data_IF_610178144332
#
_entry.id   IF_610178144332
#
_cell.length_a   1.000
_cell.length_b   1.000
_cell.length_c   1.000
_cell.angle_alpha   90.00
_cell.angle_beta   90.00
_cell.angle_gamma   90.00
#
_symmetry.space_group_name_H-M   'P 1'
#
loop_
_entity.id
_entity.type
_entity.pdbx_description
1 polymer ?
#
# COMPACT_ATOMS: atom_id res chain seq x y z
N UNK A 1 24.60 13.47 -14.38
CA UNK A 1 22.89 13.79 -12.96
C UNK A 1 23.44 13.71 -11.91
N UNK A 2 23.23 14.64 -11.20
CA UNK A 2 23.98 14.61 -9.94
C UNK A 2 22.72 13.41 -8.61
N UNK A 3 23.33 12.70 -8.44
CA UNK A 3 22.59 11.41 -7.31
C UNK A 3 21.97 12.62 -6.01
N UNK A 4 20.66 12.56 -6.19
CA UNK A 4 19.79 13.74 -5.79
C UNK A 4 19.70 13.18 -4.00
N UNK A 5 20.55 13.20 -3.10
CA UNK A 5 19.92 13.32 -1.59
C UNK A 5 18.73 13.12 -0.81
N UNK A 6 17.68 13.92 -1.93
CA UNK A 6 16.49 14.39 -1.55
C UNK A 6 15.43 13.10 -1.66
N UNK A 7 15.93 12.28 -2.49
CA UNK A 7 15.13 10.92 -2.60
C UNK A 7 14.89 9.91 -1.13
N UNK A 8 15.43 10.14 -0.51
CA UNK A 8 14.85 9.18 0.96
C UNK A 8 14.63 10.53 1.85
N UNK A 9 15.13 11.53 1.99
CA UNK A 9 14.40 12.70 2.81
C UNK A 9 12.65 12.34 3.18
N UNK A 10 13.10 11.58 4.79
CA UNK A 10 11.54 11.39 5.40
C UNK A 10 11.33 9.21 5.57
N UNK A 11 12.24 8.95 4.98
CA UNK A 11 12.33 7.66 4.84
C UNK A 11 13.18 7.35 6.23
N UNK A 12 12.68 6.56 7.11
CA UNK A 12 13.10 6.35 8.58
C UNK A 12 14.01 5.15 8.09
N UNK A 13 15.18 5.18 8.53
CA UNK A 13 16.65 4.40 8.47
C UNK A 13 16.93 4.04 7.25
N UNK A 14 16.41 4.28 6.38
CA UNK A 14 16.81 4.37 5.18
C UNK A 14 18.76 4.24 5.55
N UNK A 15 18.90 5.77 5.35
CA UNK A 15 20.56 5.96 5.34
C UNK A 15 21.38 5.29 5.94
N UNK A 16 20.84 4.40 7.05
CA UNK A 16 21.87 3.35 8.02
C UNK A 16 21.71 2.36 7.20
N UNK A 17 20.43 1.71 6.33
CA UNK A 17 20.17 0.67 5.71
C UNK A 17 21.42 0.86 4.48
N UNK A 18 21.41 1.78 3.89
CA UNK A 18 21.99 2.18 2.78
C UNK A 18 23.86 1.71 2.99
N UNK A 19 24.18 2.36 4.03
CA UNK A 19 25.69 2.50 4.98
C UNK A 19 26.01 1.11 4.82
N UNK A 20 25.12 0.25 5.93
CA UNK A 20 25.19 -1.10 6.24
C UNK A 20 25.05 -1.60 4.94
N UNK A 21 24.48 -1.80 3.92
CA UNK A 21 24.85 -2.35 2.58
C UNK A 21 26.07 -2.15 1.80
N UNK A 22 26.14 -0.93 2.08
CA UNK A 22 27.60 -0.44 0.88
C UNK A 22 28.80 -0.41 1.73
N UNK A 23 28.62 -1.35 3.21
CA UNK A 23 29.94 -1.98 3.66
C UNK A 23 29.88 -3.37 4.42
N UNK A 24 29.14 -4.01 3.98
CA UNK A 24 29.10 -5.29 4.34
C UNK A 24 28.41 -6.30 3.38
N UNK A 25 29.06 -7.67 3.43
CA UNK A 25 28.37 -8.40 2.75
C UNK A 25 27.52 -9.60 2.93
N UNK A 26 26.92 -9.91 2.28
CA UNK A 26 25.60 -10.70 3.26
C UNK A 26 24.65 -10.54 2.05
N UNK A 27 23.49 -10.59 2.62
CA UNK A 27 21.39 -10.54 2.09
C UNK A 27 20.82 -9.43 2.80
N UNK A 28 20.88 -8.14 2.25
CA UNK A 28 20.03 -6.98 2.84
C UNK A 28 19.12 -7.51 1.78
N UNK A 29 17.45 -7.25 2.88
CA UNK A 29 16.47 -6.60 2.21
C UNK A 29 15.86 -5.97 2.46
N UNK A 30 14.93 -5.02 1.54
CA UNK A 30 13.85 -3.75 1.71
C UNK A 30 12.66 -4.02 1.51
N UNK A 31 12.16 -4.33 2.24
CA UNK A 31 10.02 -4.83 2.49
C UNK A 31 9.43 -3.60 2.45
N UNK A 32 8.49 -3.45 1.40
CA UNK A 32 7.56 -2.11 1.54
C UNK A 32 6.35 -2.16 0.32
N UNK A 33 5.64 -1.75 0.81
CA UNK A 33 4.48 -1.78 -0.44
C UNK A 33 4.76 -1.29 -1.60
N UNK A 34 4.04 -1.45 -2.62
CA UNK A 34 3.72 -0.85 -3.98
C UNK A 34 4.06 1.14 -3.50
N UNK A 35 4.54 1.88 -4.29
CA UNK A 35 4.90 3.42 -4.24
C UNK A 35 5.40 3.70 -2.65
N UNK A 36 6.11 2.77 -1.82
CA UNK A 36 6.51 3.15 -0.36
C UNK A 36 7.91 3.76 -0.39
N UNK A 37 9.23 3.69 -1.98
CA UNK A 37 10.41 3.78 -1.85
C UNK A 37 11.11 2.94 -1.94
N UNK A 38 11.21 1.17 -2.19
CA UNK A 38 11.97 0.19 -2.46
C UNK A 38 12.86 0.76 -3.36
N UNK A 39 12.71 1.42 -4.55
CA UNK A 39 13.22 1.08 -6.00
C UNK A 39 14.27 3.13 -5.61
N UNK A 40 13.88 3.60 -4.66
CA UNK A 40 14.25 4.60 -4.47
C UNK A 40 15.81 4.40 -3.14
N UNK A 41 15.27 3.50 -2.53
CA UNK A 41 16.71 2.52 -1.76
C UNK A 41 17.54 1.92 -2.49
N UNK A 42 17.15 0.99 -3.40
CA UNK A 42 18.19 0.50 -4.68
C UNK A 42 18.94 1.75 -4.97
N UNK A 43 18.28 2.38 -5.48
CA UNK A 43 18.76 3.31 -5.92
C UNK A 43 19.86 4.47 -5.60
N UNK A 44 19.57 4.35 -4.25
CA UNK A 44 20.68 5.13 -3.17
C UNK A 44 21.99 3.48 -2.76
N UNK A 45 21.65 2.73 -2.63
CA UNK A 45 22.29 1.40 -2.46
C UNK A 45 23.48 1.50 -3.92
N UNK A 46 22.59 1.41 -4.70
CA UNK A 46 23.40 1.54 -6.15
C UNK A 46 24.83 2.33 -6.42
N UNK A 47 23.82 4.07 -5.78
CA UNK A 47 24.90 4.83 -5.72
C UNK A 47 26.26 5.24 -4.81
N UNK A 48 26.26 4.34 -3.66
CA UNK A 48 26.66 4.06 -2.37
C UNK A 48 27.76 2.91 -3.04
N UNK A 49 27.17 1.94 -3.86
CA UNK A 49 28.06 0.94 -4.13
C UNK A 49 29.40 0.75 -4.89
N UNK A 50 30.43 0.54 -4.50
CA UNK A 50 31.31 0.67 -5.48
C UNK A 50 31.77 -0.10 -6.60
N UNK A 51 30.84 -1.22 -6.61
CA UNK A 51 30.58 -2.10 -8.14
C UNK A 51 29.18 -3.17 -7.50
N UNK A 52 28.68 -2.39 -8.96
CA UNK A 52 27.45 -2.98 -9.33
C UNK A 52 27.31 -4.17 -10.19
N UNK A 53 26.50 -5.00 -10.02
CA UNK A 53 26.75 -6.43 -11.03
C UNK A 53 25.22 -6.24 -11.61
N UNK A 54 25.19 -6.47 -13.22
CA UNK A 54 23.80 -6.13 -13.34
C UNK A 54 23.62 -7.70 -14.36
N UNK A 55 24.57 -8.47 -14.03
CA UNK A 55 24.28 -9.79 -14.60
C UNK A 55 23.35 -10.82 -13.80
N UNK A 56 23.52 -12.28 -13.98
CA UNK A 56 23.19 -12.99 -12.85
C UNK A 56 23.62 -13.28 -11.95
N UNK A 57 22.88 -13.50 -10.53
CA UNK A 57 23.07 -12.84 -8.88
C UNK A 57 24.22 -14.22 -9.26
N UNK A 58 24.52 -15.67 -9.94
CA UNK A 58 25.63 -16.39 -9.81
C UNK A 58 26.70 -16.25 -10.33
N UNK A 59 26.39 -15.30 -10.66
CA UNK A 59 27.69 -15.25 -12.22
C UNK A 59 28.60 -13.80 -11.14
N UNK A 60 27.99 -13.10 -9.90
CA UNK A 60 28.74 -12.37 -9.69
C UNK A 60 29.74 -12.40 -8.76
N UNK A 61 30.86 -11.44 -9.35
CA UNK A 61 32.13 -11.69 -8.95
C UNK A 61 32.22 -11.20 -7.62
N UNK A 62 32.97 -11.63 -6.47
CA UNK A 62 33.48 -11.59 -4.95
C UNK A 62 33.75 -10.12 -4.94
N UNK A 63 33.32 -9.93 -3.58
CA UNK A 63 33.00 -7.91 -3.04
C UNK A 63 31.87 -7.37 -4.44
N UNK A 64 30.87 -7.79 -5.22
CA UNK A 64 30.00 -7.27 -5.93
C UNK A 64 29.16 -7.05 -5.38
N UNK A 65 28.28 -5.74 -5.43
CA UNK A 65 26.65 -5.71 -5.22
C UNK A 65 25.88 -6.39 -6.29
N UNK A 66 25.06 -6.86 -5.72
CA UNK A 66 23.83 -7.13 -6.79
C UNK A 66 22.51 -6.85 -5.65
N UNK A 67 22.09 -5.81 -7.13
CA UNK A 67 20.41 -5.20 -7.12
C UNK A 67 19.24 -6.46 -7.18
N UNK A 68 18.00 -6.93 -6.56
CA UNK A 68 16.89 -6.95 -7.08
C UNK A 68 16.05 -6.01 -7.03
N UNK A 69 15.48 -5.95 -7.82
CA UNK A 69 14.46 -5.65 -7.61
C UNK A 69 13.00 -5.83 -7.88
N UNK A 70 11.59 -5.74 -6.95
CA UNK A 70 10.49 -6.58 -7.29
C UNK A 70 10.58 -8.22 -7.24
N UNK A 71 11.47 -8.55 -6.19
CA UNK A 71 11.62 -9.93 -5.99
C UNK A 71 10.36 -11.02 -5.80
N UNK A 72 9.16 -10.46 -5.80
CA UNK A 72 8.05 -11.41 -5.79
C UNK A 72 7.50 -11.41 -6.84
N UNK A 73 7.75 -10.42 -7.59
CA UNK A 73 7.85 -10.76 -8.93
C UNK A 73 8.00 -11.83 -10.41
N UNK A 74 9.45 -12.46 -9.71
CA UNK A 74 10.23 -13.07 -10.29
C UNK A 74 9.46 -14.32 -10.58
N UNK A 75 10.16 -15.21 -11.47
CA UNK A 75 9.43 -16.62 -11.91
C UNK A 75 10.35 -17.44 -10.75
N UNK A 76 9.77 -18.69 -10.32
CA UNK A 76 10.10 -19.48 -9.36
C UNK A 76 12.03 -19.67 -9.27
N UNK A 77 12.50 -20.41 -10.80
CA UNK A 77 13.53 -20.60 -11.18
C UNK A 77 14.82 -19.26 -10.38
N UNK A 78 14.24 -17.82 -10.77
CA UNK A 78 14.81 -16.87 -10.16
C UNK A 78 14.95 -16.69 -8.63
N UNK A 79 13.68 -16.97 -7.69
CA UNK A 79 13.13 -16.94 -6.48
C UNK A 79 14.78 -17.98 -5.90
N UNK A 80 14.77 -19.19 -6.29
CA UNK A 80 15.97 -20.05 -6.10
C UNK A 80 17.40 -19.88 -6.68
N UNK A 81 17.50 -19.04 -7.75
CA UNK A 81 18.64 -19.01 -7.65
C UNK A 81 19.22 -17.67 -6.68
N UNK A 82 18.11 -16.68 -6.29
CA UNK A 82 18.47 -15.83 -5.19
C UNK A 82 18.51 -16.49 -4.23
N UNK A 83 17.82 -16.99 -3.69
CA UNK A 83 17.56 -18.31 -2.29
C UNK A 83 19.40 -18.68 -2.37
N UNK A 84 19.57 -19.23 -2.98
CA UNK A 84 21.43 -19.85 -3.08
C UNK A 84 22.28 -18.95 -2.95
N UNK A 85 22.09 -17.74 -3.95
CA UNK A 85 22.94 -16.65 -3.61
C UNK A 85 23.48 -15.73 -2.16
N UNK A 86 21.81 -16.14 -1.57
CA UNK A 86 22.17 -16.00 -0.53
C UNK A 86 22.90 -16.06 0.82
N UNK A 87 22.90 -17.02 0.40
CA UNK A 87 24.01 -18.10 1.50
C UNK A 87 25.77 -17.89 0.93
N UNK A 88 25.78 -16.97 -0.42
CA UNK A 88 27.36 -16.56 -0.01
C UNK A 88 27.82 -15.39 0.46
N UNK A 89 29.24 -15.35 1.06
CA UNK A 89 29.30 -14.65 2.35
C UNK A 89 30.41 -13.11 1.31
N UNK A 90 30.77 -13.48 0.07
CA UNK A 90 31.52 -12.81 -0.99
C UNK A 90 31.50 -11.78 -1.64
N UNK A 91 29.76 -11.61 -1.61
CA UNK A 91 29.13 -10.79 -2.27
C UNK A 91 27.98 -9.93 -1.56
N UNK A 92 27.54 -9.07 -1.59
CA UNK A 92 26.55 -8.16 -1.07
C UNK A 92 25.80 -8.00 -1.82
N UNK A 93 24.67 -8.80 -1.25
CA UNK A 93 23.28 -8.86 -2.22
C UNK A 93 21.98 -8.19 -1.72
N UNK A 94 21.25 -7.36 -2.44
CA UNK A 94 20.16 -6.35 -1.96
C UNK A 94 19.13 -6.87 -2.81
N UNK A 95 17.94 -6.95 -2.00
CA UNK A 95 16.68 -7.47 -2.63
C UNK A 95 15.74 -6.54 -2.23
N UNK A 96 14.78 -5.89 -2.93
CA UNK A 96 13.54 -4.98 -2.99
C UNK A 96 12.45 -5.96 -2.77
N UNK A 97 11.19 -6.56 -1.84
CA UNK A 97 10.25 -6.75 -2.31
C UNK A 97 9.29 -6.44 -1.82
N UNK A 98 8.20 -6.29 -2.60
CA UNK A 98 6.68 -6.12 -1.88
C UNK A 98 6.42 -7.53 -0.37
N UNK A 99 5.62 -7.14 0.34
CA UNK A 99 5.34 -7.93 1.43
C UNK A 99 4.10 -9.12 0.67
N UNK A 100 4.18 -10.55 0.69
CA UNK A 100 3.75 -11.45 0.31
C UNK A 100 3.59 -12.25 1.53
N UNK A 101 2.51 -12.41 2.51
CA UNK A 101 2.51 -13.60 3.69
C UNK A 101 1.99 -14.67 3.11
N UNK A 102 1.57 -15.12 2.32
CA UNK A 102 0.98 -16.39 1.54
C UNK A 102 2.14 -17.16 0.44
N UNK A 103 2.87 -15.89 -0.17
CA UNK A 103 4.10 -16.56 -0.77
C UNK A 103 5.63 -17.35 0.18
N UNK A 104 5.61 -18.45 0.75
CA UNK A 104 6.35 -18.85 1.78
C UNK A 104 8.07 -18.73 1.33
N UNK A 105 8.04 -18.71 0.05
CA UNK A 105 9.62 -18.33 -0.44
C UNK A 105 9.80 -16.98 -0.44
N UNK A 106 8.93 -16.26 -0.15
CA UNK A 106 9.23 -14.64 -0.41
C UNK A 106 9.56 -14.36 1.12
N UNK A 107 8.97 -15.10 2.15
CA UNK A 107 8.68 -14.99 3.36
C UNK A 107 10.41 -15.59 3.76
N UNK A 108 10.09 -16.73 3.49
CA UNK A 108 11.92 -17.61 3.78
C UNK A 108 13.11 -16.44 3.17
N UNK A 109 12.72 -16.08 2.13
CA UNK A 109 14.12 -15.01 1.57
C UNK A 109 14.43 -13.35 2.22
N UNK A 110 13.19 -13.15 2.97
CA UNK A 110 12.77 -12.04 3.78
C UNK A 110 13.43 -12.22 5.47
N UNK A 111 13.03 -13.78 5.87
CA UNK A 111 13.67 -14.31 7.25
C UNK A 111 15.10 -14.55 6.87
N UNK A 112 15.84 -14.32 6.33
CA UNK A 112 17.21 -14.58 5.99
C UNK A 112 17.90 -13.39 6.12
N UNK A 113 17.41 -12.46 6.08
CA UNK A 113 18.16 -10.81 5.95
C UNK A 113 18.51 -10.88 7.25
N UNK A 114 17.62 -11.88 8.74
CA UNK A 114 17.41 -11.04 9.83
C UNK A 114 17.14 -9.21 9.93
N UNK A 115 18.57 -8.88 10.79
CA UNK A 115 18.98 -7.83 11.18
C UNK A 115 19.51 -7.03 10.05
N UNK A 116 19.64 -7.23 8.82
CA UNK A 116 19.87 -6.69 7.36
C UNK A 116 18.46 -6.22 6.72
N UNK A 117 17.56 -5.82 7.44
CA UNK A 117 16.12 -6.26 6.93
C UNK A 117 15.94 -4.74 6.75
N UNK A 118 15.19 -3.89 6.29
CA UNK A 118 14.58 -2.47 6.39
C UNK A 118 13.34 -2.82 5.80
N UNK A 119 12.50 -2.66 6.95
CA UNK A 119 10.73 -2.57 6.43
C UNK A 119 10.57 -1.10 6.48
N UNK A 120 9.72 -0.38 5.21
CA UNK A 120 9.53 0.96 4.99
C UNK A 120 7.65 0.52 5.28
N UNK A 121 7.33 1.85 5.92
CA UNK A 121 6.54 1.95 6.59
C UNK A 121 6.41 3.46 5.92
N UNK A 122 4.37 3.76 6.11
CA UNK A 122 4.19 5.46 5.78
C UNK A 122 4.76 5.91 6.20
N UNK A 123 4.73 7.22 5.69
CA UNK A 123 5.21 8.64 6.03
C UNK A 123 4.26 9.11 7.50
N UNK A 124 4.98 9.42 8.60
CA UNK A 124 4.22 10.52 9.41
C UNK A 124 4.18 11.98 9.32
N UNK A 125 3.54 12.42 9.78
CA UNK A 125 3.74 14.59 9.74
C UNK A 125 4.46 15.02 9.51
N UNK A 126 5.46 14.07 10.44
CA UNK A 126 6.90 14.77 11.12
C UNK A 126 7.44 14.52 9.38
N UNK A 127 7.69 13.84 9.06
CA UNK A 127 8.40 13.16 7.58
C UNK A 127 7.78 13.69 6.49
N UNK A 128 6.85 14.08 6.59
CA UNK A 128 5.97 14.58 5.25
C UNK A 128 6.64 16.29 5.45
N UNK A 129 6.06 16.60 6.71
CA UNK A 129 7.10 18.53 7.00
C UNK A 129 8.30 18.54 6.55
N UNK A 130 9.10 17.00 7.10
CA UNK A 130 10.49 17.37 6.60
C UNK A 130 11.14 16.85 5.26
N UNK A 131 10.24 16.21 4.44
CA UNK A 131 10.52 16.25 3.03
C UNK A 131 9.91 16.99 2.35
N UNK A 132 8.77 17.74 2.48
CA UNK A 132 8.23 19.12 2.01
C UNK A 132 9.32 20.33 1.96
N UNK A 133 10.11 20.14 2.78
CA UNK A 133 11.02 21.61 3.01
C UNK A 133 12.48 20.96 2.21
N UNK A 134 12.67 19.98 1.69
CA UNK A 134 13.34 19.30 1.33
C UNK A 134 13.42 19.51 -0.47
N UNK A 135 12.13 19.06 -0.96
CA UNK A 135 11.86 19.33 -2.35
C UNK A 135 11.06 19.91 -3.04
N UNK A 136 10.00 20.59 -2.20
CA UNK A 136 8.80 21.41 -2.26
C UNK A 136 8.98 23.48 -1.55
N UNK A 137 8.43 23.19 -0.56
CA UNK A 137 8.56 24.69 0.17
C UNK A 137 8.26 23.91 1.59
N UNK A 138 8.56 24.35 3.12
CA UNK A 138 8.23 23.59 4.14
C UNK A 138 6.37 24.45 4.18
N UNK A 139 5.72 23.28 4.74
CA UNK A 139 4.29 23.67 5.08
C UNK A 139 4.07 23.84 6.29
N UNK A 140 2.47 24.31 6.82
CA UNK A 140 2.26 23.66 8.10
C UNK A 140 1.62 22.67 8.33
N UNK A 141 2.03 22.13 9.81
CA UNK A 141 1.20 20.98 10.47
C UNK A 141 0.00 20.36 10.12
N UNK A 142 -0.70 20.87 9.99
CA UNK A 142 -2.18 20.65 9.21
C UNK A 142 -2.50 20.32 8.01
N UNK A 143 -1.74 20.82 7.23
CA UNK A 143 -1.16 20.36 6.05
C UNK A 143 -0.64 19.37 5.39
N UNK A 144 0.65 19.11 6.17
CA UNK A 144 1.15 17.66 6.78
C UNK A 144 0.30 16.74 6.63
N UNK A 145 -0.58 16.63 7.85
CA UNK A 145 -1.47 16.01 8.08
C UNK A 145 -2.89 15.51 7.71
N UNK A 146 -3.39 16.29 6.86
CA UNK A 146 -4.17 16.36 5.61
C UNK A 146 -3.22 15.38 4.78
N UNK A 147 -2.28 15.70 3.57
CA UNK A 147 -1.35 14.93 2.73
C UNK A 147 -1.50 13.65 3.52
N UNK A 148 -1.04 13.58 4.91
CA UNK A 148 -0.95 12.19 5.85
C UNK A 148 -2.16 11.54 5.48
N UNK A 149 -3.04 11.93 5.44
CA UNK A 149 -4.93 11.32 5.98
C UNK A 149 -4.87 11.25 4.07
N UNK A 150 -5.05 11.85 3.22
CA UNK A 150 -5.38 11.98 2.33
C UNK A 150 -4.49 10.81 1.23
N UNK A 151 -2.97 10.75 1.93
CA UNK A 151 -1.91 9.29 0.73
C UNK A 151 -1.96 7.95 1.78
N UNK A 152 -2.68 7.86 2.57
CA UNK A 152 -2.01 7.11 4.02
C UNK A 152 -0.74 7.34 4.62
N UNK A 153 0.30 8.23 3.70
CA UNK A 153 1.74 8.27 4.04
C UNK A 153 2.61 7.87 2.91
N UNK A 154 1.73 7.00 1.75
CA UNK A 154 2.18 6.53 0.70
C UNK A 154 3.33 7.70 -0.28
N UNK A 155 4.67 7.51 0.00
CA UNK A 155 5.44 7.81 -0.16
C UNK A 155 5.51 8.76 -2.12
N UNK A 156 4.42 7.80 -2.86
CA UNK A 156 4.94 8.06 -4.14
C UNK A 156 3.26 9.65 -3.99
N UNK A 157 2.57 8.73 -3.24
CA UNK A 157 1.11 9.67 -3.25
C UNK A 157 1.58 11.08 -2.74
N UNK A 158 2.45 10.93 -1.30
CA UNK A 158 3.00 12.30 -0.94
C UNK A 158 3.60 13.09 -1.59
N UNK A 159 4.02 12.03 -2.53
CA UNK A 159 5.22 12.86 -4.08
C UNK A 159 4.48 13.64 -4.50
N UNK A 160 3.32 13.42 -5.25
CA UNK A 160 2.16 13.76 -6.01
C UNK A 160 1.59 15.13 -5.40
N UNK A 161 1.37 14.76 -4.08
CA UNK A 161 0.56 15.97 -3.10
C UNK A 161 1.70 16.98 -2.91
N UNK A 162 2.82 17.13 -2.61
CA UNK A 162 3.85 18.03 -2.94
C UNK A 162 4.01 18.02 -3.99
N UNK A 163 4.42 17.72 -5.46
CA UNK A 163 4.46 18.36 -6.38
C UNK A 163 3.47 19.34 -7.21
N UNK A 164 2.10 18.93 -6.54
CA UNK A 164 0.98 19.07 -6.85
C UNK A 164 0.69 21.34 -6.36
N UNK A 165 1.38 21.13 -4.90
CA UNK A 165 1.99 21.70 -4.53
C UNK A 165 2.77 23.54 -4.73
N UNK A 166 3.86 22.72 -5.90
CA UNK A 166 5.07 23.27 -6.03
C UNK A 166 4.40 24.56 -7.15
N UNK A 167 3.52 23.71 -7.86
CA UNK A 167 2.64 24.30 -9.57
C UNK A 167 2.47 25.49 -9.22
N UNK A 168 1.79 25.72 -8.20
CA UNK A 168 0.38 26.89 -8.14
C UNK A 168 1.24 27.69 -7.14
N UNK A 169 1.66 29.19 -7.00
CA UNK A 169 1.81 30.21 -6.58
C UNK A 169 0.52 31.07 -6.06
N UNK A 170 -0.12 30.80 -7.26
CA UNK A 170 -1.07 31.31 -7.53
C UNK A 170 -2.96 31.32 -7.43
N UNK A 171 -2.83 29.78 -7.20
CA UNK A 171 -4.21 28.90 -6.83
C UNK A 171 -5.15 29.51 -5.43
N UNK A 172 -6.11 29.86 -5.11
CA UNK A 172 -7.14 29.91 -3.93
C UNK A 172 -6.86 29.02 -3.32
N UNK A 173 -6.77 27.73 -4.19
CA UNK A 173 -7.48 26.29 -3.07
C UNK A 173 -6.62 25.24 -3.12
N UNK A 174 -5.52 25.31 -2.75
CA UNK A 174 -4.28 24.63 -3.03
C UNK A 174 -4.43 23.02 -2.34
N UNK A 175 -5.74 22.86 -1.72
CA UNK A 175 -6.38 21.28 -1.25
C UNK A 175 -6.96 20.57 -2.27
N UNK A 176 -8.01 21.54 -3.56
CA UNK A 176 -8.16 20.50 -4.51
C UNK A 176 -6.78 19.93 -5.89
N UNK A 177 -6.34 20.75 -5.89
CA UNK A 177 -5.27 20.25 -6.64
C UNK A 177 -4.29 18.90 -6.01
N UNK A 178 -3.91 18.86 -4.55
CA UNK A 178 -3.17 18.47 -3.87
C UNK A 178 -4.46 16.69 -3.87
N UNK A 179 -6.27 17.11 -3.97
CA UNK A 179 -6.56 15.64 -3.86
C UNK A 179 -6.77 15.10 -5.27
N UNK A 180 -7.17 15.57 -6.54
CA UNK A 180 -6.94 15.63 -7.56
C UNK A 180 -5.62 15.09 -8.58
N UNK A 181 -4.35 15.47 -7.63
CA UNK A 181 -2.94 15.12 -7.53
C UNK A 181 -2.99 13.62 -7.63
N UNK A 182 -3.44 13.25 -5.98
CA UNK A 182 -3.56 12.06 -4.98
C UNK A 182 -4.49 11.45 -5.92
N UNK A 183 -5.72 11.82 -5.82
CA UNK A 183 -6.59 10.67 -6.67
C UNK A 183 -5.85 9.93 -7.96
N UNK A 184 -5.42 10.82 -8.95
CA UNK A 184 -4.77 10.08 -10.60
C UNK A 184 -3.72 9.35 -9.73
N UNK A 185 -2.77 9.44 -8.80
CA UNK A 185 -1.76 8.78 -8.81
C UNK A 185 -2.48 7.40 -7.88
N UNK A 186 -3.56 7.56 -7.41
CA UNK A 186 -4.32 6.32 -6.74
C UNK A 186 -5.00 5.61 -8.00
N UNK A 187 -5.24 5.97 -9.45
CA UNK A 187 -5.52 5.71 -10.57
C UNK A 187 -4.61 4.79 -11.01
N UNK A 188 -3.07 5.44 -11.25
CA UNK A 188 -2.09 4.54 -11.75
C UNK A 188 -1.81 2.71 -10.80
N UNK A 189 -1.98 3.35 -9.81
CA UNK A 189 -1.53 2.18 -8.79
C UNK A 189 -2.95 1.20 -9.34
N UNK A 190 -3.93 1.39 -9.35
CA UNK A 190 -4.95 0.64 -9.57
C UNK A 190 -5.25 0.11 -11.12
N UNK A 191 -4.53 0.68 -11.69
CA UNK A 191 -4.24 0.15 -13.48
C UNK A 191 -3.35 -1.02 -13.38
N UNK A 192 -3.00 -1.10 -12.81
CA UNK A 192 -1.87 -2.69 -12.90
C UNK A 192 -2.54 -3.31 -11.30
N UNK A 193 -3.81 -3.67 -11.36
CA UNK A 193 -4.36 -4.57 -10.46
C UNK A 193 -5.73 -4.98 -11.29
N UNK A 194 -5.98 -6.05 -11.01
CA UNK A 194 -6.87 -7.72 -11.43
C UNK A 194 -8.29 -6.97 -10.87
N UNK A 195 -9.31 -7.59 -11.14
CA UNK A 195 -10.75 -6.73 -10.87
C UNK A 195 -11.02 -7.35 -9.34
N UNK A 196 -10.18 -8.69 -9.49
CA UNK A 196 -10.67 -9.62 -7.86
C UNK A 196 -9.45 -8.80 -6.93
N UNK A 197 -8.37 -8.23 -7.10
CA UNK A 197 -8.24 -7.41 -6.31
C UNK A 197 -8.92 -5.88 -5.98
N UNK A 198 -9.42 -5.33 -6.73
CA UNK A 198 -10.38 -4.32 -6.96
C UNK A 198 -11.52 -4.72 -6.30
N UNK A 199 -11.99 -5.48 -6.53
CA UNK A 199 -12.92 -6.65 -5.09
C UNK A 199 -12.73 -6.30 -3.83
N UNK A 200 -11.66 -7.00 -3.33
CA UNK A 200 -11.09 -6.85 -1.94
C UNK A 200 -10.62 -5.74 -1.34
N UNK A 201 -10.18 -4.77 -1.93
CA UNK A 201 -9.99 -3.23 -1.99
C UNK A 201 -11.15 -2.57 -2.30
N UNK A 202 -11.94 -2.58 -2.30
CA UNK A 202 -13.79 -2.13 -2.26
C UNK A 202 -14.35 -3.39 -0.54
N UNK A 203 -14.12 -4.55 -0.77
CA UNK A 203 -14.58 -5.17 0.52
C UNK A 203 -13.96 -4.30 1.63
N UNK A 204 -12.61 -3.88 2.08
CA UNK A 204 -11.88 -3.51 3.10
C UNK A 204 -12.32 -1.84 3.24
N UNK A 205 -12.89 -1.27 2.20
CA UNK A 205 -13.70 0.23 2.20
C UNK A 205 -14.69 0.29 3.52
N UNK A 206 -15.27 -1.37 3.61
CA UNK A 206 -16.26 -1.74 4.41
C UNK A 206 -16.19 -2.50 5.27
N UNK A 207 -14.85 -1.90 5.88
CA UNK A 207 -15.00 -2.82 6.82
C UNK A 207 -14.32 -4.28 6.95
N UNK A 208 -14.46 -5.20 5.76
CA UNK A 208 -14.14 -6.45 5.52
C UNK A 208 -12.37 -6.62 5.37
N UNK A 209 -12.13 -7.16 6.55
CA UNK A 209 -10.11 -7.72 6.50
C UNK A 209 -10.28 -8.61 5.31
N UNK A 210 -9.24 -7.87 5.04
CA UNK A 210 -8.54 -9.06 3.74
C UNK A 210 -7.88 -10.07 4.39
N UNK A 211 -8.89 -11.39 4.11
CA UNK A 211 -7.90 -12.35 4.32
C UNK A 211 -8.90 -13.50 3.34
N UNK A 212 -7.75 -14.38 3.48
CA UNK A 212 -7.85 -15.45 2.30
C UNK A 212 -9.18 -16.17 2.51
N UNK A 213 -9.95 -16.50 3.44
CA UNK A 213 -11.25 -16.77 3.37
C UNK A 213 -12.52 -16.01 3.30
N UNK A 214 -12.24 -14.40 3.13
CA UNK A 214 -13.44 -13.48 3.07
C UNK A 214 -13.39 -12.97 1.48
N UNK A 215 -12.02 -13.15 1.02
CA UNK A 215 -11.37 -13.16 -0.30
C UNK A 215 -11.98 -14.26 -1.50
N UNK A 216 -11.36 -15.35 -0.71
CA UNK A 216 -12.06 -16.39 -1.63
C UNK A 216 -13.84 -16.47 -2.03
N UNK A 217 -14.52 -15.77 -1.49
CA UNK A 217 -16.15 -15.40 -1.73
C UNK A 217 -16.17 -14.35 -2.24
N UNK A 218 -15.04 -13.21 -2.77
CA UNK A 218 -15.36 -12.41 -3.27
C UNK A 218 -14.35 -12.25 -4.60
N UNK A 219 -13.99 -13.10 -5.05
CA UNK A 219 -13.16 -13.93 -6.07
C UNK A 219 -13.21 -14.68 -6.94
N UNK A 220 -13.37 -14.41 -8.82
CA UNK A 220 -13.30 -15.20 -9.46
C UNK A 220 -13.22 -16.49 -9.37
N UNK A 221 -11.56 -16.84 -8.60
CA UNK A 221 -10.90 -18.44 -8.77
C UNK A 221 -10.43 -18.36 -6.93
N UNK A 222 -11.22 -18.87 -6.30
CA UNK A 222 -11.01 -19.30 -4.79
C UNK A 222 -9.48 -19.50 -4.52
N UNK A 223 -9.30 -20.52 -5.54
CA UNK A 223 -7.73 -20.93 -5.12
C UNK A 223 -6.54 -19.87 -5.53
N UNK A 224 -6.98 -18.65 -6.06
CA UNK A 224 -5.82 -17.48 -6.37
C UNK A 224 -6.38 -16.26 -4.76
N UNK A 225 -6.92 -16.66 -4.25
CA UNK A 225 -7.30 -15.74 -2.87
C UNK A 225 -6.18 -15.08 -2.05
N UNK A 226 -5.32 -15.82 -1.71
CA UNK A 226 -4.11 -15.54 -1.16
C UNK A 226 -3.13 -15.11 -1.61
N UNK A 227 -3.12 -15.24 -3.04
CA UNK A 227 -1.94 -14.07 -4.18
C UNK A 227 -3.22 -13.10 -3.75
N UNK A 228 -4.41 -12.89 -4.58
CA UNK A 228 -5.35 -11.45 -4.51
C UNK A 228 -5.23 -10.40 -2.93
N UNK A 229 -4.96 -11.46 -2.18
CA UNK A 229 -4.89 -10.98 -0.57
C UNK A 229 -3.51 -10.36 -0.57
N UNK A 230 -2.61 -10.87 -0.75
CA UNK A 230 -1.56 -10.24 -0.95
C UNK A 230 -0.90 -9.25 -2.12
N UNK A 231 -1.85 -9.12 -2.83
CA UNK A 231 -1.71 -8.08 -3.84
C UNK A 231 -2.78 -7.27 -3.38
N UNK A 232 -3.65 -7.38 -2.48
CA UNK A 232 -4.40 -5.83 -2.13
C UNK A 232 -3.81 -5.37 -0.75
N UNK A 233 -2.72 -6.36 0.01
CA UNK A 233 -2.23 -5.89 1.09
C UNK A 233 -0.56 -5.02 0.46
N UNK A 234 -0.46 -5.28 -0.35
CA UNK A 234 0.72 -4.48 -1.13
C UNK A 234 0.73 -3.61 -2.09
N UNK A 235 -0.44 -3.46 -2.09
CA UNK A 235 -1.21 -2.57 -3.37
C UNK A 235 -0.28 -0.30 -2.82
N UNK A 236 -0.43 -0.61 -1.44
CA UNK A 236 -0.27 0.60 -0.71
C UNK A 236 -1.65 1.28 -0.54
N UNK A 237 -2.86 0.79 -1.08
CA UNK A 237 -4.00 1.82 -0.94
C UNK A 237 -4.89 1.29 0.50
N UNK A 238 -4.19 0.46 1.46
CA UNK A 238 -4.65 0.29 2.52
C UNK A 238 -3.78 0.81 3.60
N UNK A 239 -4.61 1.55 4.69
CA UNK A 239 -3.90 1.58 5.81
C UNK A 239 -3.19 0.69 6.58
N UNK A 240 -2.28 1.33 7.74
CA UNK A 240 -1.75 -0.07 8.59
C UNK A 240 -3.28 -0.66 9.23
N UNK A 241 -4.08 -0.22 9.46
CA UNK A 241 -5.40 -1.23 10.22
C UNK A 241 -5.96 -2.22 8.69
N UNK A 242 -5.48 -1.86 7.87
CA UNK A 242 -6.29 -2.90 6.47
C UNK A 242 -7.37 -2.11 5.73
N UNK A 243 -7.78 -0.99 6.17
CA UNK A 243 -8.63 -0.42 5.45
C UNK A 243 -8.68 0.53 3.78
N UNK A 244 -9.47 0.94 3.10
CA UNK A 244 -8.88 1.62 1.83
C UNK A 244 -8.83 3.17 2.89
N UNK A 245 -7.73 3.37 2.12
CA UNK A 245 -7.04 5.28 2.00
C UNK A 245 -8.27 5.78 1.65
N UNK A 246 -9.42 6.84 2.15
CA UNK A 246 -10.23 7.79 1.38
C UNK A 246 -10.23 7.99 0.44
N UNK A 247 -8.83 8.44 -0.36
CA UNK A 247 -8.64 9.30 -1.53
C UNK A 247 -9.01 7.83 -2.43
N UNK A 248 -8.37 7.06 -2.59
CA UNK A 248 -8.59 5.98 -3.50
C UNK A 248 -9.84 5.34 -3.89
N UNK A 249 -10.95 5.70 -2.81
CA UNK A 249 -12.31 4.99 -3.06
C UNK A 249 -12.80 5.59 -4.61
N UNK A 250 -12.92 7.14 -4.54
CA UNK A 250 -13.55 7.45 -5.86
C UNK A 250 -12.33 6.75 -7.80
N UNK A 251 -10.94 6.51 -6.90
CA UNK A 251 -10.77 6.19 -8.50
C UNK A 251 -11.06 4.58 -8.43
N UNK A 252 -11.21 4.33 -7.88
CA UNK A 252 -11.80 2.50 -7.58
C UNK A 252 -12.76 2.07 -7.98
N UNK A 253 -13.91 2.97 -7.39
CA UNK A 253 -15.23 3.15 -7.94
C UNK A 253 -15.56 3.18 -9.07
N UNK A 254 -14.51 4.17 -10.19
CA UNK A 254 -14.14 4.61 -10.95
C UNK A 254 -14.24 3.50 -12.26
N UNK A 255 -12.97 2.60 -11.65
CA UNK A 255 -12.15 1.92 -12.54
C UNK A 255 -13.52 0.03 -12.28
N UNK A 256 -14.26 0.01 -10.86
CA UNK A 256 -14.88 -0.85 -11.31
C UNK A 256 -16.29 -0.98 -12.15
N UNK A 257 -16.83 0.47 -12.23
CA UNK A 257 -17.61 0.84 -12.93
C UNK A 257 -19.59 0.88 -12.06
N UNK A 258 -20.29 1.61 -12.27
CA UNK A 258 -21.15 1.61 -10.76
C UNK A 258 -21.75 0.49 -11.06
N UNK A 259 -22.46 0.04 -12.56
CA UNK A 259 -23.11 -1.52 -12.30
C UNK A 259 -22.40 -2.39 -11.46
N UNK A 260 -20.75 -2.87 -11.81
CA UNK A 260 -20.28 -4.06 -10.72
C UNK A 260 -19.96 -3.66 -9.90
N UNK A 261 -19.93 -1.99 -9.56
CA UNK A 261 -19.88 -1.70 -7.59
C UNK A 261 -20.78 -2.55 -7.40
N UNK A 262 -22.57 -2.03 -7.68
CA UNK A 262 -23.59 -2.51 -7.30
C UNK A 262 -23.81 -3.85 -6.76
N UNK A 263 -23.22 -4.45 -8.14
CA UNK A 263 -23.11 -6.32 -7.37
C UNK A 263 -22.17 -6.65 -6.78
N UNK A 264 -20.62 -6.00 -6.69
CA UNK A 264 -20.11 -6.26 -5.42
C UNK A 264 -20.20 -6.05 -4.81
N UNK A 265 -21.10 -5.29 -4.15
CA UNK A 265 -21.50 -4.44 -2.80
C UNK A 265 -22.87 -5.14 -2.03
N UNK A 266 -23.19 -5.79 -3.04
CA UNK A 266 -24.48 -6.34 -2.52
C UNK A 266 -23.65 -7.69 -1.81
N UNK A 267 -22.51 -8.73 -2.31
CA UNK A 267 -21.88 -9.85 -2.20
C UNK A 267 -20.99 -9.02 -1.21
N UNK A 268 -20.80 -7.62 -0.91
CA UNK A 268 -19.89 -7.55 0.12
C UNK A 268 -20.51 -7.83 1.37
N UNK A 269 -21.34 -7.29 1.51
CA UNK A 269 -22.66 -7.23 2.49
C UNK A 269 -23.15 -8.58 2.97
N UNK A 270 -23.06 -9.69 1.98
CA UNK A 270 -23.36 -10.79 2.48
C UNK A 270 -22.12 -11.58 3.10
N UNK A 271 -21.28 -11.25 2.75
CA UNK A 271 -19.89 -11.91 3.16
C UNK A 271 -19.44 -11.28 4.84
N UNK A 272 -19.97 -9.64 4.78
CA UNK A 272 -19.97 -9.01 5.83
C UNK A 272 -20.87 -9.88 7.29
N UNK A 273 -22.14 -9.71 6.98
CA UNK A 273 -22.97 -10.42 7.82
C UNK A 273 -22.59 -11.89 8.19
N UNK A 274 -22.53 -12.81 7.49
CA UNK A 274 -22.09 -14.24 7.45
C UNK A 274 -20.89 -14.01 8.52
N UNK A 275 -19.52 -13.03 8.12
CA UNK A 275 -18.85 -13.31 9.07
C UNK A 275 -18.68 -12.43 10.99
N UNK A 276 -19.63 -11.89 10.67
CA UNK A 276 -20.02 -10.93 11.66
C UNK A 276 -18.70 -9.70 12.20
N UNK A 277 -18.96 -9.28 10.45
CA UNK A 277 -18.02 -7.88 10.43
C UNK A 277 -18.59 -6.62 10.52
N UNK A 278 -19.76 -6.74 10.33
CA UNK A 278 -21.02 -5.65 9.96
C UNK A 278 -20.69 -5.12 11.26
N UNK A 279 -19.99 -4.01 11.08
CA UNK A 279 -20.57 -2.47 12.20
C UNK A 279 -21.40 -1.73 11.79
N UNK A 280 -21.93 -0.85 12.53
CA UNK A 280 -23.29 -0.03 12.68
C UNK A 280 -22.87 1.27 11.42
N UNK A 281 -21.08 1.81 11.17
CA UNK A 281 -20.27 2.66 10.41
C UNK A 281 -20.00 2.02 8.79
N UNK A 282 -20.02 0.54 9.12
CA UNK A 282 -20.43 -0.12 7.36
C UNK A 282 -21.59 0.29 6.69
N UNK A 283 -22.36 -0.86 7.85
CA UNK A 283 -24.20 -1.00 6.86
C UNK A 283 -24.36 0.53 6.76
N UNK A 284 -24.29 1.34 7.44
CA UNK A 284 -24.64 2.65 7.30
C UNK A 284 -23.86 3.20 5.80
N UNK A 285 -22.82 2.90 5.50
CA UNK A 285 -22.13 3.27 4.42
C UNK A 285 -22.48 2.51 3.46
N UNK A 286 -23.32 1.14 3.27
CA UNK A 286 -23.60 -0.03 2.34
C UNK A 286 -24.61 0.67 2.13
N UNK A 287 -26.00 1.20 2.99
CA UNK A 287 -27.10 1.76 2.44
C UNK A 287 -27.21 3.04 1.66
N UNK A 288 -25.68 3.61 2.00
CA UNK A 288 -25.83 5.25 1.46
C UNK A 288 -25.31 4.80 0.10
N UNK A 289 -24.46 4.05 -0.12
CA UNK A 289 -24.26 3.45 -1.63
C UNK A 289 -25.57 3.01 -2.77
N UNK A 290 -26.74 2.61 -1.79
CA UNK A 290 -27.95 1.96 -2.58
C UNK A 290 -27.55 0.27 -2.27
N UNK A 291 -27.12 -0.02 -1.55
CA UNK A 291 -27.66 -1.58 -1.14
C UNK A 291 -28.98 -1.44 -0.28
N UNK A 292 -30.25 -2.35 -0.47
CA UNK A 292 -31.38 -2.65 -0.52
C UNK A 292 -31.47 -4.13 0.22
N UNK A 293 -31.19 -4.42 1.15
CA UNK A 293 -31.37 -5.70 1.90
C UNK A 293 -32.21 -5.54 3.08
N UNK A 294 -33.24 -6.40 2.81
CA UNK A 294 -34.17 -6.56 4.51
C UNK A 294 -33.21 -6.63 5.91
N UNK A 295 -32.10 -7.82 5.85
CA UNK A 295 -31.44 -7.97 6.63
C UNK A 295 -30.45 -6.72 7.23
N UNK A 296 -29.77 -5.97 6.27
CA UNK A 296 -28.97 -4.86 6.51
C UNK A 296 -30.25 -3.88 7.22
N UNK A 297 -31.55 -3.51 7.00
CA UNK A 297 -32.21 -2.71 7.63
C UNK A 297 -32.87 -3.43 8.95
N UNK A 298 -32.70 -4.46 9.03
CA UNK A 298 -33.12 -4.68 10.44
C UNK A 298 -31.78 -4.66 11.64
N UNK A 299 -30.96 -5.18 11.14
CA UNK A 299 -29.04 -4.81 11.48
C UNK A 299 -29.30 -3.24 11.96
N UNK A 300 -29.48 -2.26 10.96
CA UNK A 300 -29.15 -0.97 11.42
C UNK A 300 -30.65 -0.21 12.49
N UNK A 301 -31.55 -0.90 12.39
CA UNK A 301 -32.28 -0.57 13.34
C UNK A 301 -32.62 -0.96 14.76
N UNK A 302 -31.67 -1.91 14.91
CA UNK A 302 -31.51 -2.77 15.64
C UNK A 302 -30.09 -2.15 16.53
N UNK A 303 -29.58 -1.85 15.98
CA UNK A 303 -28.30 -0.93 16.25
C UNK A 303 -28.71 0.73 16.54
N UNK A 304 -30.12 1.19 16.06
CA UNK A 304 -30.54 1.99 16.45
C UNK A 304 -31.15 2.53 17.70
N UNK A 305 -32.13 1.28 18.09
CA UNK A 305 -32.61 1.06 19.23
C UNK A 305 -30.98 0.68 20.48
N UNK A 306 -30.46 0.62 20.01
CA UNK A 306 -29.13 0.50 21.21
C UNK A 306 -28.21 1.55 21.27
N UNK A 307 -28.45 2.90 20.50
CA UNK A 307 -27.65 3.98 20.36
C UNK A 307 -27.94 5.33 21.24
N UNK A 308 -27.19 6.18 21.35
CA UNK A 308 -27.54 7.47 21.42
C UNK A 308 -28.73 8.08 20.58
N UNK A 309 -30.28 8.57 21.07
CA UNK A 309 -30.92 9.03 20.08
C UNK A 309 -30.46 9.94 18.34
N UNK A 310 -29.18 11.02 18.86
CA UNK A 310 -29.02 11.60 18.20
C UNK A 310 -28.08 11.37 16.86
N UNK A 311 -27.51 9.69 17.12
CA UNK A 311 -27.07 9.10 16.68
C UNK A 311 -27.87 7.91 15.47
N UNK A 312 -29.03 7.35 16.49
CA UNK A 312 -30.11 6.39 16.29
C UNK A 312 -31.10 7.01 15.38
N UNK A 313 -31.44 8.66 14.68
CA UNK A 313 -31.47 8.68 13.93
C UNK A 313 -31.04 8.56 12.42
N UNK A 314 -29.68 8.76 12.20
CA UNK A 314 -29.12 8.65 11.22
C UNK A 314 -28.98 6.83 10.77
N UNK A 315 -28.89 6.06 11.79
CA UNK A 315 -29.30 4.47 11.51
C UNK A 315 -30.40 4.24 10.95
N UNK A 316 -32.01 5.17 11.26
CA UNK A 316 -33.18 4.78 11.23
C UNK A 316 -33.57 5.27 9.62
N UNK A 317 -32.49 6.19 9.28
CA UNK A 317 -32.76 6.62 7.85
C UNK A 317 -31.96 6.08 6.67
N UNK A 318 -30.77 5.61 7.63
CA UNK A 318 -30.42 4.42 6.84
C UNK A 318 -30.62 2.98 6.44
N UNK A 319 -32.43 2.69 7.44
CA UNK A 319 -33.06 1.28 7.13
C UNK A 319 -33.95 1.60 6.49
N UNK A 320 -34.56 2.82 5.42
CA UNK A 320 -35.06 3.01 4.94
C UNK A 320 -34.92 2.51 3.13
#
# INVERSE_FOLDING_TARGET
MANSPSALVGVERADRFVRDASSSTGVHVVVGVNGSGRSAVLGAVAAAATTVHAGSVTDAPSGATVLVDDAHLLPDHRVDEIAAAATRSDITLVLATAPRRYDSRIEKLVASAGAARLTLVPLDKTSIATRAAAVARPISASLASAIAKSTGGLLVAVDAALAALGGERSDPTPLRAVTESVAEQHRRILVDTTDDTRAVLLAARFGVVPDPATAAQLVTRPADAETVVDIACSSGLLDATGALIPSAEGPLTEMIGERRCRVLLDRITEVAAESGLLDASAARALATHGVIRADLADFLAGQGDSTSVESAGQLYDAAT
#
